data_IF_539181453175
#
_entry.id   IF_539181453175
#
_cell.length_a   1.000
_cell.length_b   1.000
_cell.length_c   1.000
_cell.angle_alpha   90.00
_cell.angle_beta   90.00
_cell.angle_gamma   90.00
#
_symmetry.space_group_name_H-M   'P 1'
#
loop_
_entity.id
_entity.type
_entity.pdbx_description
1 polymer ?
#
# COMPACT_ATOMS: atom_id res chain seq x y z
N UNK A 1 20.35 2.99 -9.78
CA UNK A 1 19.23 3.54 -10.35
C UNK A 1 18.15 3.81 -9.02
N UNK A 2 17.85 5.21 -9.11
CA UNK A 2 16.67 5.72 -8.24
C UNK A 2 15.02 5.04 -8.36
N UNK A 3 14.57 4.41 -7.59
CA UNK A 3 13.69 4.23 -7.85
C UNK A 3 12.30 4.76 -6.61
N UNK A 4 10.99 5.73 -7.93
CA UNK A 4 10.50 6.58 -7.34
C UNK A 4 8.92 5.48 -7.57
N UNK A 5 8.01 5.91 -6.15
CA UNK A 5 6.55 5.13 -5.91
C UNK A 5 5.80 6.21 -6.21
N UNK A 6 4.91 6.74 -6.59
CA UNK A 6 3.79 7.92 -6.89
C UNK A 6 2.30 6.95 -7.26
N UNK A 7 1.65 7.54 -5.84
CA UNK A 7 0.50 7.16 -5.36
C UNK A 7 -0.48 7.81 -5.46
N UNK A 8 -1.52 8.16 -6.54
CA UNK A 8 -2.98 8.86 -6.02
C UNK A 8 -3.76 8.19 -4.91
N UNK A 9 -3.96 9.13 -4.12
CA UNK A 9 -4.82 8.95 -2.87
C UNK A 9 -6.49 9.35 -3.14
N UNK A 10 -7.78 8.20 -3.17
CA UNK A 10 -8.37 9.17 -3.46
C UNK A 10 -9.46 9.73 -2.56
N UNK A 11 -10.91 9.64 -2.23
CA UNK A 11 -11.52 9.49 -0.95
C UNK A 11 -11.46 8.60 -0.56
N UNK A 12 -11.00 7.42 0.47
CA UNK A 12 -11.72 7.02 1.16
C UNK A 12 -13.13 6.70 1.77
N UNK A 13 -13.27 5.43 1.37
CA UNK A 13 -15.10 4.68 1.73
C UNK A 13 -14.90 5.01 2.97
N UNK A 14 -16.31 5.25 3.69
CA UNK A 14 -16.45 5.33 5.05
C UNK A 14 -16.52 4.15 5.51
N UNK A 15 -15.42 3.41 6.35
CA UNK A 15 -15.52 2.41 6.90
C UNK A 15 -16.70 1.86 7.49
N UNK A 16 -17.85 0.90 7.15
CA UNK A 16 -18.36 0.62 7.59
C UNK A 16 -19.14 0.08 9.30
N UNK A 17 -20.09 0.55 9.83
CA UNK A 17 -20.26 0.91 11.37
C UNK A 17 -19.57 -0.40 12.01
N UNK A 18 -18.43 -0.60 12.96
CA UNK A 18 -17.84 -1.61 13.33
C UNK A 18 -16.98 -1.94 12.60
N UNK A 19 -16.04 -1.72 12.01
CA UNK A 19 -14.81 -1.79 11.05
C UNK A 19 -13.27 -1.23 11.70
N UNK A 20 -12.58 -1.56 11.75
CA UNK A 20 -11.17 -0.99 12.27
C UNK A 20 -11.01 0.09 11.74
N UNK A 21 -11.18 1.05 12.20
CA UNK A 21 -11.25 2.47 11.30
C UNK A 21 -9.93 3.01 11.23
N UNK A 22 -8.88 3.19 10.41
CA UNK A 22 -7.66 3.72 10.30
C UNK A 22 -7.51 5.14 10.54
N UNK A 23 -6.67 5.79 10.77
CA UNK A 23 -6.00 7.25 10.53
C UNK A 23 -6.41 7.85 9.59
N UNK A 24 -6.05 6.79 7.97
CA UNK A 24 -6.07 7.10 6.94
C UNK A 24 -7.53 7.00 5.99
N UNK A 25 -8.36 6.83 7.34
CA UNK A 25 -9.86 7.24 6.53
C UNK A 25 -10.49 6.01 5.34
N UNK A 26 -9.68 4.91 5.66
CA UNK A 26 -9.72 3.50 4.78
C UNK A 26 -9.77 2.47 5.39
N UNK A 27 -10.20 1.34 5.07
CA UNK A 27 -10.61 0.28 6.06
C UNK A 27 -9.85 -0.56 5.71
N UNK A 28 -8.90 -0.81 7.18
CA UNK A 28 -7.74 -1.97 6.61
C UNK A 28 -8.13 -2.94 6.07
N UNK A 29 -7.23 -3.48 5.13
CA UNK A 29 -7.48 -4.79 4.07
C UNK A 29 -5.82 -5.46 3.68
N UNK A 30 -6.12 -6.95 3.48
CA UNK A 30 -5.06 -7.66 3.44
C UNK A 30 -4.74 -7.55 2.01
N UNK A 31 -3.29 -6.84 1.82
CA UNK A 31 -2.46 -7.24 0.07
C UNK A 31 -1.93 -8.31 0.21
N UNK A 32 -2.28 -9.18 -1.03
CA UNK A 32 -1.38 -10.55 -1.26
C UNK A 32 -0.72 -10.19 -2.53
N UNK A 33 0.34 -10.36 -2.56
CA UNK A 33 1.58 -10.51 -3.77
C UNK A 33 1.89 -11.85 -4.61
N UNK A 34 1.65 -12.24 -5.52
CA UNK A 34 1.95 -13.36 -5.78
C UNK A 34 3.65 -13.55 -5.88
N UNK A 35 4.04 -15.47 -5.62
CA UNK A 35 5.36 -15.43 -5.43
C UNK A 35 6.02 -14.85 -7.30
N UNK A 36 6.87 -14.33 -7.05
CA UNK A 36 7.75 -13.63 -8.44
C UNK A 36 8.92 -14.51 -8.53
N UNK A 37 9.38 -14.52 -10.03
CA UNK A 37 10.56 -16.25 -10.38
C UNK A 37 11.45 -15.73 -9.30
N UNK A 38 11.75 -17.10 -9.10
CA UNK A 38 13.03 -16.50 -7.49
C UNK A 38 12.64 -16.62 -6.34
N UNK A 39 11.15 -16.49 -6.12
CA UNK A 39 10.80 -16.34 -4.23
C UNK A 39 9.92 -17.58 -4.45
N UNK A 40 9.83 -18.50 -3.58
CA UNK A 40 9.06 -19.41 -2.90
C UNK A 40 7.90 -18.88 -2.43
N UNK A 41 7.48 -17.90 -1.96
CA UNK A 41 6.52 -17.48 -1.02
C UNK A 41 5.72 -16.33 -1.32
N UNK A 42 4.37 -16.72 -1.39
CA UNK A 42 3.35 -15.41 -1.18
C UNK A 42 3.52 -14.31 -0.31
N UNK A 43 3.15 -13.09 -0.54
CA UNK A 43 3.46 -12.07 0.65
C UNK A 43 2.50 -11.75 1.07
N UNK A 44 1.76 -11.34 2.35
CA UNK A 44 0.67 -10.79 2.58
C UNK A 44 0.99 -9.65 3.35
N UNK A 45 0.45 -7.96 3.12
CA UNK A 45 0.46 -7.19 4.02
C UNK A 45 -0.87 -6.44 4.63
N UNK A 46 -1.22 -6.48 5.90
CA UNK A 46 -2.24 -6.10 6.42
C UNK A 46 -2.18 -4.20 6.80
N UNK A 47 -3.18 -3.88 5.61
CA UNK A 47 -2.59 -1.93 5.79
C UNK A 47 -3.61 -1.28 5.29
N UNK A 48 -4.15 -0.11 5.46
CA UNK A 48 -4.61 0.66 5.10
C UNK A 48 -4.60 1.29 3.56
N UNK A 49 -3.49 1.32 3.03
CA UNK A 49 -3.28 1.90 1.90
C UNK A 49 -2.40 0.55 1.14
N UNK A 50 -2.92 0.32 -0.16
CA UNK A 50 -2.47 -0.12 -0.89
C UNK A 50 -0.53 0.34 -1.30
N UNK A 51 -0.17 0.98 -1.55
CA UNK A 51 1.39 1.65 -1.72
C UNK A 51 1.95 1.68 -0.68
N UNK A 52 1.71 1.26 1.18
CA UNK A 52 2.72 1.68 2.06
C UNK A 52 3.03 -0.68 1.82
N UNK A 53 1.61 -1.30 1.68
CA UNK A 53 1.97 -2.93 1.23
C UNK A 53 3.45 -2.98 0.09
N UNK A 54 3.15 -1.86 -0.80
CA UNK A 54 3.80 -2.38 -2.08
C UNK A 54 5.69 -1.82 -1.12
N UNK A 55 5.30 -0.56 -0.21
CA UNK A 55 6.85 -0.06 -0.05
C UNK A 55 7.25 -1.74 0.34
N UNK A 56 6.81 -1.91 1.53
CA UNK A 56 7.11 -3.09 2.47
C UNK A 56 7.29 -4.50 1.61
N UNK A 57 6.26 -4.90 0.55
CA UNK A 57 7.16 -5.72 -0.27
C UNK A 57 7.96 -5.36 -1.20
N UNK A 58 8.21 -4.02 -1.71
CA UNK A 58 9.54 -4.06 -2.46
C UNK A 58 10.56 -3.86 -1.73
N UNK A 59 10.72 -3.28 -0.32
CA UNK A 59 11.92 -3.66 0.43
C UNK A 59 12.07 -5.41 0.64
N UNK A 60 11.53 -6.10 1.02
CA UNK A 60 11.52 -7.26 1.11
C UNK A 60 12.15 -8.18 -0.33
N UNK A 61 11.92 -7.59 -1.00
CA UNK A 61 12.80 -7.99 -2.22
C UNK A 61 14.11 -7.37 -2.61
N UNK A 62 14.71 -7.04 -1.42
CA UNK A 62 15.80 -6.20 -1.84
C UNK A 62 15.64 -5.04 -3.09
N UNK A 63 14.70 -4.64 -3.38
CA UNK A 63 14.41 -3.65 -4.20
C UNK A 63 13.62 -2.04 -3.49
N UNK A 64 14.70 -1.60 -2.72
CA UNK A 64 13.91 -0.37 -1.58
C UNK A 64 13.55 0.30 -2.97
N UNK A 65 12.08 1.69 -2.39
CA UNK A 65 11.67 2.46 -2.87
C UNK A 65 12.64 3.81 -2.18
N UNK A 66 13.25 4.84 -3.03
CA UNK A 66 13.95 5.28 -2.81
C UNK A 66 13.08 7.21 -2.02
N UNK A 67 12.35 7.27 -2.98
CA UNK A 67 10.97 8.14 -3.14
C UNK A 67 9.53 7.67 -3.20
N UNK A 68 8.67 8.28 -1.82
CA UNK A 68 7.19 7.66 -1.95
C UNK A 68 6.57 9.36 -1.87
N UNK A 69 5.95 9.20 -3.77
CA UNK A 69 5.34 10.64 -3.23
C UNK A 69 4.02 9.98 -3.22
N UNK A 70 2.82 10.86 -2.51
CA UNK A 70 1.64 11.04 -2.34
C UNK A 70 0.92 12.39 -3.10
N UNK A 71 0.00 11.88 -3.76
CA UNK A 71 -1.22 13.03 -3.99
C UNK A 71 -2.40 12.47 -3.80
N UNK A 72 -3.14 13.44 -3.06
CA UNK A 72 -4.40 13.08 -2.54
C UNK A 72 -4.94 14.06 -3.45
N UNK A 73 -6.40 13.40 -3.95
CA UNK A 73 -7.42 13.97 -4.56
C UNK A 73 -7.37 15.88 -3.96
N UNK A 74 -7.64 16.98 -4.05
CA UNK A 74 -8.04 18.38 -3.61
C UNK A 74 -9.93 17.94 -3.12
N UNK A 75 -10.29 18.33 -2.51
CA UNK A 75 -11.64 18.33 -2.21
C UNK A 75 -12.05 19.78 -2.79
N UNK A 76 -12.93 19.21 -4.24
CA UNK A 76 -13.94 20.52 -4.73
C UNK A 76 -15.14 20.34 -3.56
#
# INVERSE_FOLDING_TARGET
>A
MARVLISFIGKGRPVPSGGDSSRSGYARTTYRFPAEAGLSEEWEDRTSLFPSALVRRMAHLGRPVDCWLMMGTRQS
#
